data_IF_325806662716
#
_entry.id   IF_325806662716
#
_cell.length_a   1.000
_cell.length_b   1.000
_cell.length_c   1.000
_cell.angle_alpha   90.00
_cell.angle_beta   90.00
_cell.angle_gamma   90.00
#
_symmetry.space_group_name_H-M   'P 1'
#
loop_
_entity.id
_entity.type
_entity.pdbx_description
1 polymer ?
#
# COMPACT_ATOMS: atom_id res chain seq x y z
N UNK A 1 12.42 3.90 7.21
CA UNK A 1 11.55 3.89 6.55
C UNK A 1 10.92 4.32 5.25
N UNK A 2 11.33 6.03 5.18
CA UNK A 2 10.98 6.26 4.15
C UNK A 2 11.25 6.00 2.61
N UNK A 3 12.71 5.57 2.60
CA UNK A 3 13.03 5.62 1.31
C UNK A 3 12.66 3.64 0.95
N UNK A 4 12.44 2.65 1.91
CA UNK A 4 11.91 1.74 2.01
C UNK A 4 9.96 1.72 1.56
N UNK A 5 9.81 2.74 2.42
CA UNK A 5 8.14 2.76 1.42
C UNK A 5 8.18 3.30 0.37
N UNK A 6 9.35 4.19 -0.52
CA UNK A 6 9.26 4.49 -1.56
C UNK A 6 9.40 3.62 -2.59
N UNK A 7 10.13 2.34 -2.15
CA UNK A 7 10.12 1.22 -3.02
C UNK A 7 9.30 0.51 -3.34
N UNK A 8 8.54 0.08 -1.91
CA UNK A 8 7.18 -0.54 -2.36
C UNK A 8 6.29 -0.07 -2.75
N UNK A 9 6.17 1.53 -2.31
CA UNK A 9 5.14 1.90 -3.49
C UNK A 9 5.48 2.04 -4.81
N UNK A 10 6.53 2.12 -5.38
CA UNK A 10 6.82 1.84 -7.07
C UNK A 10 6.30 0.26 -7.31
N UNK A 11 6.56 -0.46 -6.23
CA UNK A 11 6.31 -1.84 -7.13
C UNK A 11 4.66 -2.02 -6.75
N UNK A 12 4.19 -1.39 -6.00
CA UNK A 12 2.60 -1.50 -5.38
C UNK A 12 1.93 -1.12 -7.36
N UNK A 13 2.49 0.17 -7.12
CA UNK A 13 2.20 0.86 -8.57
C UNK A 13 2.06 0.41 -10.28
N UNK A 14 2.71 -0.62 -9.96
CA UNK A 14 3.79 -1.68 -11.58
C UNK A 14 2.77 -2.62 -11.18
N UNK A 15 2.54 -3.23 -9.83
CA UNK A 15 1.19 -4.58 -10.02
C UNK A 15 0.32 -3.83 -10.29
N UNK A 16 -0.47 -2.51 -9.46
CA UNK A 16 -1.19 -2.62 -9.56
C UNK A 16 -1.73 -1.13 -10.23
N UNK A 17 -2.38 -1.02 -11.36
CA UNK A 17 -2.17 0.30 -12.28
C UNK A 17 -2.90 1.20 -11.64
N UNK A 18 -4.16 0.97 -11.22
CA UNK A 18 -5.08 1.94 -10.81
C UNK A 18 -4.99 2.37 -9.42
N UNK A 19 -3.29 1.84 -8.41
CA UNK A 19 -3.28 3.07 -7.25
C UNK A 19 -2.44 3.80 -7.60
N UNK A 20 -2.82 4.84 -7.38
CA UNK A 20 -2.10 6.62 -6.87
C UNK A 20 -1.02 6.51 -6.33
N UNK A 21 -0.40 7.94 -6.12
CA UNK A 21 0.35 8.38 -5.16
C UNK A 21 -0.56 8.66 -4.12
N UNK A 22 -1.82 9.23 -4.09
CA UNK A 22 -2.30 9.14 -2.92
C UNK A 22 -3.10 8.56 -2.07
N UNK A 23 -3.52 7.40 -2.82
CA UNK A 23 -3.74 5.86 -2.47
C UNK A 23 -2.37 5.25 -1.52
N UNK A 24 -1.03 5.40 -1.81
CA UNK A 24 -0.40 4.40 -1.25
C UNK A 24 0.87 5.82 -0.54
N UNK A 25 -0.31 7.09 0.28
CA UNK A 25 0.72 8.04 0.99
C UNK A 25 0.70 7.25 2.51
N UNK A 26 1.40 7.10 2.99
CA UNK A 26 1.95 6.64 4.35
C UNK A 26 2.68 8.29 5.06
N UNK A 27 1.55 8.17 6.57
CA UNK A 27 1.74 8.49 7.27
C UNK A 27 1.27 7.80 9.22
N UNK A 28 2.71 8.69 9.59
CA UNK A 28 2.42 7.37 10.45
C UNK A 28 1.11 7.92 11.70
N UNK A 29 1.04 6.71 12.02
CA UNK A 29 -0.36 7.24 12.81
C UNK A 29 -1.57 6.63 12.12
N UNK A 30 -1.21 7.20 10.60
CA UNK A 30 -2.57 6.70 10.00
C UNK A 30 -2.60 5.86 8.94
N UNK A 31 -2.16 4.75 9.58
CA UNK A 31 -1.66 3.58 8.74
C UNK A 31 -3.04 2.80 8.57
N UNK A 32 -3.85 2.79 9.14
CA UNK A 32 -5.71 2.34 9.24
C UNK A 32 -6.07 3.07 7.90
N UNK A 33 -6.17 4.13 7.85
CA UNK A 33 -7.01 4.95 7.03
C UNK A 33 -5.82 4.34 5.12
N UNK A 34 -4.50 4.43 5.40
CA UNK A 34 -4.12 3.68 3.87
C UNK A 34 -4.49 2.29 3.69
N UNK A 35 -4.57 1.39 4.68
CA UNK A 35 -4.99 0.36 4.73
C UNK A 35 -6.67 0.50 4.39
N UNK A 36 -7.30 0.81 4.45
CA UNK A 36 -8.70 1.45 4.12
C UNK A 36 -9.05 1.66 2.45
N UNK A 37 -7.96 2.70 2.28
CA UNK A 37 -8.14 2.80 0.73
C UNK A 37 -7.68 1.51 0.24
N UNK A 38 -6.70 0.90 0.38
CA UNK A 38 -5.98 0.09 -0.65
C UNK A 38 -7.01 -1.24 -0.68
N UNK A 39 -7.70 -1.83 0.55
CA UNK A 39 -8.87 -2.53 0.85
C UNK A 39 -10.33 -2.41 -0.49
N UNK A 40 -10.38 -0.72 -0.45
CA UNK A 40 -11.51 -0.08 -1.25
C UNK A 40 -10.72 -0.66 -3.07
N UNK A 41 -9.71 0.10 -3.15
CA UNK A 41 -9.45 0.16 -4.93
C UNK A 41 -8.95 -1.75 -4.92
N UNK A 42 -7.97 -2.38 -4.05
CA UNK A 42 -8.04 -3.95 -4.47
C UNK A 42 -8.91 -4.61 -4.34
N UNK A 43 -10.28 -4.33 -3.64
CA UNK A 43 -11.17 -5.24 -3.13
C UNK A 43 -10.60 -6.27 -2.56
N UNK A 44 -9.75 -6.09 -1.80
CA UNK A 44 -9.16 -7.61 -1.14
C UNK A 44 -8.98 -6.88 0.77
N UNK A 45 -8.65 -8.12 1.67
CA UNK A 45 -8.76 -7.90 3.06
C UNK A 45 -7.51 -7.37 3.63
N UNK A 46 -7.46 -6.98 4.70
CA UNK A 46 -6.27 -6.04 5.24
C UNK A 46 -5.32 -7.36 5.22
N UNK A 47 -5.51 -8.70 5.68
CA UNK A 47 -4.73 -9.49 5.91
C UNK A 47 -3.58 -9.99 4.40
N UNK A 48 -5.11 -10.15 3.33
CA UNK A 48 -3.64 -10.01 2.23
C UNK A 48 -3.33 -9.05 1.85
N UNK A 49 -3.36 -8.10 1.89
CA UNK A 49 -2.75 -6.68 2.08
C UNK A 49 -1.34 -6.50 2.89
N UNK A 50 -1.62 -6.89 3.92
CA UNK A 50 -0.31 -7.26 4.84
C UNK A 50 0.32 -8.12 4.26
N UNK A 51 0.09 -9.26 3.85
CA UNK A 51 0.96 -10.15 3.29
C UNK A 51 1.88 -9.78 2.36
N UNK A 52 1.30 -9.19 1.11
CA UNK A 52 1.79 -8.67 0.05
C UNK A 52 3.17 -7.65 0.02
N UNK A 53 2.84 -6.80 0.98
CA UNK A 53 3.43 -5.73 1.92
C UNK A 53 4.62 -6.21 2.15
N UNK A 54 4.59 -7.38 2.87
CA UNK A 54 5.51 -8.28 3.21
C UNK A 54 6.66 -8.86 2.35
N UNK A 55 5.84 -9.31 1.56
CA UNK A 55 6.64 -9.77 0.04
C UNK A 55 7.46 -8.95 -0.16
N UNK A 56 7.30 -7.57 -0.54
CA UNK A 56 7.88 -6.70 -0.95
C UNK A 56 8.81 -5.66 -0.22
N UNK A 57 8.91 -5.58 0.95
CA UNK A 57 10.15 -5.38 1.98
C UNK A 57 11.04 -6.35 2.12
#
# INVERSE_FOLDING_TARGET
>A
MKGTWNMVKGKLKQKYAQLTDDDLSYEEGKEDEMYGRLQQKLGKTRDEIERELKDLF
#
